data_IF_074046988178
#
_entry.id   IF_074046988178
#
_cell.length_a   1.000
_cell.length_b   1.000
_cell.length_c   1.000
_cell.angle_alpha   90.00
_cell.angle_beta   90.00
_cell.angle_gamma   90.00
#
_symmetry.space_group_name_H-M   'P 1'
#
loop_
_entity.id
_entity.type
_entity.pdbx_description
1 polymer ?
#
# COMPACT_ATOMS: atom_id res chain seq x y z
N UNK A 1 -51.58 -48.88 11.02
CA UNK A 1 -51.41 -49.51 9.88
C UNK A 1 -51.18 -48.38 8.88
N UNK A 2 -51.27 -49.11 7.72
CA UNK A 2 -50.18 -48.60 6.65
C UNK A 2 -51.02 -47.85 5.29
N UNK A 3 -50.30 -46.99 4.46
CA UNK A 3 -50.65 -46.47 3.18
C UNK A 3 -51.07 -44.76 3.51
N UNK A 4 -50.91 -44.14 3.04
CA UNK A 4 -51.11 -44.02 1.63
C UNK A 4 -50.14 -42.69 0.26
N UNK A 5 -49.50 -42.83 -0.33
CA UNK A 5 -49.29 -43.28 -1.56
C UNK A 5 -49.70 -41.55 -2.04
N UNK A 6 -48.30 -40.94 -3.22
CA UNK A 6 -48.35 -40.25 -4.20
C UNK A 6 -49.17 -39.41 -4.86
N UNK A 7 -48.47 -38.09 -5.15
CA UNK A 7 -48.65 -36.99 -5.75
C UNK A 7 -47.77 -36.51 -6.55
N UNK A 8 -47.39 -36.60 -7.69
CA UNK A 8 -45.92 -36.24 -8.59
C UNK A 8 -46.05 -34.99 -8.14
N UNK A 9 -44.30 -34.30 -8.72
CA UNK A 9 -44.42 -33.00 -8.89
C UNK A 9 -44.42 -32.28 -10.15
N UNK A 10 -45.71 -31.58 -10.53
CA UNK A 10 -45.54 -31.38 -11.53
C UNK A 10 -44.72 -29.85 -12.35
N UNK A 11 -44.79 -29.59 -13.05
CA UNK A 11 -44.46 -28.19 -13.91
C UNK A 11 -44.79 -27.22 -13.24
N UNK A 12 -45.70 -26.84 -12.55
CA UNK A 12 -46.03 -25.77 -11.50
C UNK A 12 -45.26 -25.52 -10.60
N UNK A 13 -44.31 -26.89 -10.04
CA UNK A 13 -43.06 -26.51 -9.22
C UNK A 13 -42.16 -25.49 -9.50
N UNK A 14 -41.82 -25.88 -11.10
CA UNK A 14 -40.46 -25.47 -11.76
C UNK A 14 -40.64 -24.21 -11.89
N UNK A 15 -42.17 -23.65 -12.43
CA UNK A 15 -42.03 -21.70 -13.00
C UNK A 15 -42.41 -21.19 -11.60
N UNK A 16 -43.03 -21.42 -10.56
CA UNK A 16 -42.51 -20.66 -8.97
C UNK A 16 -41.15 -21.13 -8.89
N UNK A 17 -40.22 -21.02 -9.05
CA UNK A 17 -38.89 -21.70 -8.17
C UNK A 17 -38.34 -20.58 -9.20
N UNK A 18 -38.44 -20.03 -10.80
CA UNK A 18 -37.68 -19.72 -11.40
C UNK A 18 -38.10 -17.90 -11.17
N UNK A 19 -39.38 -17.43 -10.36
CA UNK A 19 -39.72 -16.58 -10.36
C UNK A 19 -38.84 -15.45 -8.99
N UNK A 20 -39.07 -16.72 -8.39
CA UNK A 20 -38.10 -16.26 -6.40
C UNK A 20 -36.85 -15.94 -6.77
N UNK A 21 -36.00 -17.16 -7.57
CA UNK A 21 -35.25 -16.77 -8.14
C UNK A 21 -34.27 -15.29 -9.21
N UNK A 22 -35.16 -14.94 -9.92
CA UNK A 22 -35.24 -13.68 -10.71
C UNK A 22 -35.40 -12.78 -9.74
N UNK A 23 -36.45 -12.34 -8.77
CA UNK A 23 -36.83 -11.71 -7.59
C UNK A 23 -34.99 -11.28 -6.63
N UNK A 24 -34.56 -12.30 -6.55
CA UNK A 24 -33.69 -12.40 -5.47
C UNK A 24 -32.52 -11.99 -6.38
N UNK A 25 -32.41 -12.05 -7.59
CA UNK A 25 -30.87 -11.36 -8.54
C UNK A 25 -31.31 -9.81 -8.09
N UNK A 26 -31.83 -9.16 -8.80
CA UNK A 26 -32.07 -8.01 -8.67
C UNK A 26 -31.64 -7.31 -7.39
N UNK A 27 -32.20 -7.87 -5.93
CA UNK A 27 -32.22 -7.76 -4.26
C UNK A 27 -30.68 -7.44 -4.26
N UNK A 28 -29.84 -9.16 -4.33
CA UNK A 28 -28.50 -9.21 -4.72
C UNK A 28 -27.90 -8.12 -4.89
N UNK A 29 -28.18 -8.00 -6.62
CA UNK A 29 -27.17 -6.94 -7.29
C UNK A 29 -26.82 -5.91 -6.94
N UNK A 30 -27.96 -5.34 -6.12
CA UNK A 30 -28.30 -4.08 -5.33
C UNK A 30 -27.73 -3.98 -4.52
N UNK A 31 -27.73 -5.21 -3.29
CA UNK A 31 -26.75 -5.35 -2.39
C UNK A 31 -25.25 -5.40 -2.67
N UNK A 32 -24.81 -5.98 -3.61
CA UNK A 32 -23.45 -6.14 -4.12
C UNK A 32 -22.85 -5.02 -4.63
N UNK A 33 -23.44 -4.35 -5.05
CA UNK A 33 -23.76 -2.74 -5.62
C UNK A 33 -23.13 -2.29 -4.49
N UNK A 34 -23.97 -2.04 -3.65
CA UNK A 34 -23.73 -1.08 -2.23
C UNK A 34 -22.96 -1.48 -1.30
N UNK A 35 -22.48 -2.91 -1.58
CA UNK A 35 -21.23 -3.60 -0.50
C UNK A 35 -19.91 -2.72 -1.22
N UNK A 36 -19.86 -3.12 -2.83
CA UNK A 36 -18.77 -2.76 -3.74
C UNK A 36 -18.05 -1.45 -3.51
N UNK A 37 -19.34 -0.33 -3.21
CA UNK A 37 -19.50 1.17 -3.19
C UNK A 37 -18.85 1.58 -1.65
N UNK A 38 -19.40 0.67 -0.94
CA UNK A 38 -18.85 0.81 0.78
C UNK A 38 -17.59 0.13 0.77
N UNK A 39 -17.20 -0.85 0.08
CA UNK A 39 -16.04 -1.47 0.04
C UNK A 39 -14.69 -0.63 -0.65
N UNK A 40 -15.10 0.25 -1.88
CA UNK A 40 -14.23 1.32 -2.39
C UNK A 40 -14.15 2.39 -1.45
N UNK A 41 -14.95 2.85 -0.62
CA UNK A 41 -14.82 4.05 -0.03
C UNK A 41 -14.21 3.57 1.52
N UNK A 42 -14.20 3.04 1.60
CA UNK A 42 -13.29 1.93 2.86
C UNK A 42 -12.25 1.94 2.35
N UNK A 43 -11.90 1.78 1.56
CA UNK A 43 -10.15 1.62 0.95
C UNK A 43 -9.95 3.07 0.62
N UNK A 44 -11.33 4.13 -0.21
CA UNK A 44 -10.31 5.32 -0.11
C UNK A 44 -9.68 6.20 1.05
N UNK A 45 -10.79 5.85 2.09
CA UNK A 45 -10.45 6.11 3.59
C UNK A 45 -9.17 5.84 4.30
N UNK A 46 -9.31 3.95 4.08
CA UNK A 46 -7.82 3.56 4.46
C UNK A 46 -6.59 4.42 3.50
N UNK A 47 -6.64 4.28 2.67
CA UNK A 47 -5.57 4.76 1.98
C UNK A 47 -5.14 6.08 2.09
N UNK A 48 -6.16 7.14 2.18
CA UNK A 48 -5.37 8.45 2.83
C UNK A 48 -5.34 8.53 4.31
N UNK A 49 -6.08 7.44 5.78
CA UNK A 49 -5.13 7.65 6.71
C UNK A 49 -4.01 7.05 6.63
N UNK A 50 -3.16 5.94 5.91
CA UNK A 50 -1.84 5.47 5.66
C UNK A 50 -0.87 6.53 5.24
N UNK A 51 -1.33 7.76 4.41
CA UNK A 51 -0.86 8.51 3.63
C UNK A 51 -0.66 9.74 4.48
N UNK A 52 -1.15 9.94 5.36
CA UNK A 52 -1.82 10.78 6.75
C UNK A 52 -0.92 10.02 7.98
N UNK A 53 -0.47 9.33 8.17
CA UNK A 53 0.07 8.65 8.94
C UNK A 53 2.01 7.98 8.37
N UNK A 54 1.52 8.22 7.62
CA UNK A 54 3.54 7.87 6.93
C UNK A 54 3.78 9.25 6.59
N UNK A 55 3.25 10.54 6.08
CA UNK A 55 3.45 11.98 6.60
C UNK A 55 3.86 12.25 8.04
N UNK A 56 3.41 11.83 8.82
CA UNK A 56 3.69 11.97 10.54
C UNK A 56 4.68 11.34 11.04
N UNK A 57 5.25 10.61 10.37
CA UNK A 57 5.79 9.63 10.69
C UNK A 57 7.29 9.15 10.03
N UNK A 58 7.36 10.43 9.04
CA UNK A 58 8.48 9.89 8.58
C UNK A 58 9.70 10.83 9.29
N UNK A 59 10.85 10.04 10.07
CA UNK A 59 11.53 10.38 10.85
C UNK A 59 12.73 11.17 10.34
N UNK A 60 12.91 12.14 11.05
CA UNK A 60 13.86 13.54 10.12
C UNK A 60 15.00 12.52 9.36
N UNK A 61 15.02 12.41 8.44
CA UNK A 61 16.80 11.89 7.79
C UNK A 61 17.74 12.66 8.60
N UNK A 62 18.43 11.48 9.31
CA UNK A 62 19.90 11.78 10.39
C UNK A 62 20.20 12.73 9.50
N UNK A 63 20.36 14.49 9.90
CA UNK A 63 21.05 15.66 9.19
C UNK A 63 22.81 14.77 9.20
N UNK A 64 23.19 14.64 8.37
CA UNK A 64 24.79 14.02 8.47
C UNK A 64 25.68 14.75 9.62
N UNK A 65 25.87 14.41 11.07
CA UNK A 65 26.27 14.70 12.44
C UNK A 65 27.59 15.75 11.48
N UNK A 66 28.02 16.97 12.51
CA UNK A 66 29.12 17.35 12.37
C UNK A 66 30.67 16.37 12.54
N UNK A 67 30.05 15.24 13.12
CA UNK A 67 31.24 14.11 13.14
C UNK A 67 31.50 13.81 11.94
N UNK A 68 30.47 12.96 11.39
CA UNK A 68 30.97 12.65 10.33
C UNK A 68 31.55 13.68 8.87
N UNK A 69 31.04 14.93 9.08
CA UNK A 69 32.30 15.45 8.25
C UNK A 69 33.71 15.83 8.71
N UNK A 70 33.88 15.92 10.00
CA UNK A 70 35.30 15.60 10.74
C UNK A 70 35.69 14.58 10.09
N UNK A 71 35.29 13.30 10.39
CA UNK A 71 36.04 11.68 10.24
C UNK A 71 36.05 11.60 8.38
N UNK A 72 35.58 12.32 7.47
CA UNK A 72 35.50 11.71 6.34
C UNK A 72 36.88 13.44 5.70
N UNK A 73 36.73 14.31 6.09
CA UNK A 73 38.18 15.55 5.70
C UNK A 73 39.56 14.39 6.29
N UNK A 74 39.42 14.15 7.61
CA UNK A 74 40.40 13.06 7.59
C UNK A 74 40.62 12.27 6.91
N UNK A 75 39.85 11.28 6.52
CA UNK A 75 40.04 9.99 5.51
C UNK A 75 40.38 10.62 3.79
N UNK A 76 39.52 11.97 3.65
CA UNK A 76 40.67 12.45 2.56
C UNK A 76 41.96 12.71 2.47
N UNK A 77 41.73 13.44 3.79
CA UNK A 77 43.94 13.94 3.68
C UNK A 77 44.89 12.62 4.04
N UNK A 78 44.34 11.43 5.05
CA UNK A 78 45.46 10.34 4.87
C UNK A 78 45.08 9.92 3.20
N UNK A 79 44.44 9.41 2.58
CA UNK A 79 44.32 9.36 0.75
C UNK A 79 45.39 10.32 0.15
N UNK A 80 45.21 11.50 0.22
CA UNK A 80 46.10 12.60 -0.32
C UNK A 80 47.41 12.05 0.02
N UNK A 81 47.77 12.01 1.05
CA UNK A 81 49.09 11.52 1.55
C UNK A 81 49.53 10.33 1.39
N UNK A 82 49.60 9.23 0.89
CA UNK A 82 49.23 8.24 0.38
C UNK A 82 49.35 8.53 -1.08
N UNK A 83 49.01 9.72 -1.97
CA UNK A 83 49.21 10.14 -3.31
C UNK A 83 47.96 8.87 -3.74
N UNK A 84 47.23 8.53 -2.97
CA UNK A 84 45.88 8.13 -3.88
C UNK A 84 44.87 8.90 -4.13
N UNK A 85 45.28 10.22 -3.56
CA UNK A 85 44.06 11.53 -4.38
C UNK A 85 45.17 12.86 -4.68
N UNK A 86 45.10 13.13 -6.17
CA UNK A 86 45.78 14.36 -6.27
C UNK A 86 44.92 15.70 -5.50
N UNK A 87 46.15 17.06 -5.59
CA UNK A 87 45.72 17.79 -4.79
C UNK A 87 44.26 18.67 -5.17
N UNK A 88 44.24 18.28 -6.63
CA UNK A 88 43.03 18.83 -7.16
C UNK A 88 41.76 17.97 -7.07
N UNK A 89 41.52 16.77 -6.77
CA UNK A 89 40.41 15.84 -6.62
C UNK A 89 40.26 16.19 -5.24
N UNK A 90 41.20 16.50 -4.02
CA UNK A 90 41.00 16.62 -2.78
C UNK A 90 40.00 18.56 -2.59
N UNK A 91 40.63 19.22 -3.04
CA UNK A 91 40.17 20.02 -2.86
C UNK A 91 38.35 19.94 -3.87
N UNK A 92 38.32 19.45 -4.50
CA UNK A 92 36.85 19.29 -4.39
C UNK A 92 36.04 18.47 -3.93
N UNK A 93 36.30 17.63 -3.68
CA UNK A 93 36.10 16.59 -2.94
C UNK A 93 35.28 17.45 -0.67
N UNK A 94 36.58 18.23 -0.93
CA UNK A 94 36.38 19.39 0.46
C UNK A 94 35.49 20.44 0.48
N UNK A 95 35.25 20.61 -0.66
CA UNK A 95 34.13 21.92 -1.42
C UNK A 95 32.59 21.31 -1.51
N UNK A 96 32.57 20.04 -1.92
CA UNK A 96 31.61 19.25 -1.68
C UNK A 96 31.02 18.67 -0.34
N UNK A 97 32.14 18.94 0.44
CA UNK A 97 31.57 18.50 1.67
C UNK A 97 31.13 19.47 2.66
N UNK A 98 31.81 21.19 2.18
CA UNK A 98 31.59 21.95 3.05
C UNK A 98 30.19 23.27 2.69
N UNK A 99 30.04 22.64 1.23
CA UNK A 99 29.06 23.15 0.29
C UNK A 99 27.60 22.66 0.15
N UNK A 100 26.87 22.58 1.68
CA UNK A 100 25.61 21.67 1.82
C UNK A 100 24.66 22.24 1.06
#
# INVERSE_FOLDING_TARGET
MLFRRFGRPGLLGMAARTAVVAGTATAVSGAVMGHQQRAAQERADADAYELEQTAQTAPPAPAPGTGDLMGELERLGALRQQGLLTDQEFATAKQRLLAP
#
